data_IF_406192281296
#
_entry.id   IF_406192281296
#
_cell.length_a   1.000
_cell.length_b   1.000
_cell.length_c   1.000
_cell.angle_alpha   90.00
_cell.angle_beta   90.00
_cell.angle_gamma   90.00
#
_symmetry.space_group_name_H-M   'P 1'
#
loop_
_entity.id
_entity.type
_entity.pdbx_description
1 polymer ?
#
# COMPACT_ATOMS: atom_id res chain seq x y z
N UNK A 1 2.37 -13.81 -21.62
CA UNK A 1 1.40 -12.84 -21.13
C UNK A 1 0.62 -13.40 -19.21
N UNK A 2 0.96 -13.10 -18.30
CA UNK A 2 0.12 -13.39 -17.38
C UNK A 2 -1.37 -12.58 -17.16
N UNK A 3 -1.98 -13.01 -17.82
CA UNK A 3 -3.05 -12.46 -18.13
C UNK A 3 -4.17 -13.15 -16.97
N UNK A 4 -4.80 -12.48 -16.20
CA UNK A 4 -5.73 -12.74 -15.51
C UNK A 4 -6.82 -13.70 -15.80
N UNK A 5 -7.44 -14.75 -15.78
CA UNK A 5 -8.02 -15.94 -16.16
C UNK A 5 -9.80 -15.04 -15.45
N UNK A 6 -10.12 -15.90 -15.95
CA UNK A 6 -11.89 -15.86 -15.66
C UNK A 6 -12.41 -15.44 -14.13
N UNK A 7 -11.52 -16.98 -13.33
CA UNK A 7 -12.08 -17.07 -12.35
C UNK A 7 -10.85 -15.86 -10.96
N UNK A 8 -10.41 -15.48 -11.36
CA UNK A 8 -9.27 -14.57 -10.91
C UNK A 8 -10.07 -13.28 -10.99
N UNK A 9 -10.55 -13.00 -12.46
CA UNK A 9 -11.14 -11.71 -12.34
C UNK A 9 -12.54 -11.70 -11.42
N UNK A 10 -13.29 -13.06 -11.64
CA UNK A 10 -14.60 -13.03 -10.73
C UNK A 10 -14.08 -12.86 -9.03
N UNK A 11 -12.98 -13.91 -8.33
CA UNK A 11 -12.48 -13.53 -7.39
C UNK A 11 -12.13 -11.81 -6.56
N UNK A 12 -11.48 -11.39 -7.65
CA UNK A 12 -11.28 -9.96 -7.31
C UNK A 12 -12.73 -9.09 -7.30
N UNK A 13 -13.25 -9.14 -8.15
CA UNK A 13 -15.06 -8.48 -8.33
C UNK A 13 -15.34 -8.54 -7.00
N UNK A 14 -15.75 -10.04 -6.65
CA UNK A 14 -16.70 -10.56 -5.33
C UNK A 14 -16.02 -10.64 -3.97
N UNK A 15 -14.25 -10.46 -3.93
CA UNK A 15 -13.68 -10.39 -3.12
C UNK A 15 -13.02 -9.58 -2.23
N UNK A 16 -12.20 -8.24 -3.53
CA UNK A 16 -11.83 -7.66 -3.83
C UNK A 16 -9.93 -7.93 -3.39
N UNK A 17 -9.56 -8.90 -3.36
CA UNK A 17 -8.29 -9.05 -3.50
C UNK A 17 -8.10 -10.19 -4.48
N UNK A 18 -6.93 -9.93 -4.82
CA UNK A 18 -5.81 -11.58 -5.49
C UNK A 18 -4.73 -11.94 -4.89
N UNK A 19 -3.89 -12.84 -4.87
CA UNK A 19 -3.12 -13.43 -4.97
C UNK A 19 -2.21 -13.84 -5.98
N UNK A 20 -1.45 -13.09 -6.58
CA UNK A 20 -0.42 -14.16 -8.02
C UNK A 20 0.83 -14.71 -7.84
N UNK A 21 0.87 -15.47 -7.73
CA UNK A 21 2.23 -16.41 -7.88
C UNK A 21 2.82 -16.20 -9.08
N UNK A 22 4.37 -16.52 -8.38
CA UNK A 22 5.46 -16.55 -9.73
C UNK A 22 5.56 -15.46 -10.33
N UNK A 23 5.16 -14.28 -9.76
CA UNK A 23 5.44 -12.63 -11.03
C UNK A 23 6.44 -12.37 -11.16
N UNK A 24 7.66 -12.41 -10.46
CA UNK A 24 8.97 -11.91 -10.37
C UNK A 24 9.39 -13.42 -10.97
N UNK A 25 10.78 -13.39 -11.63
CA UNK A 25 11.85 -14.28 -11.85
C UNK A 25 12.64 -13.81 -10.40
N UNK A 26 13.61 -15.32 -9.71
CA UNK A 26 14.38 -14.94 -9.35
C UNK A 26 15.40 -14.06 -9.39
N UNK A 27 16.25 -14.18 -10.37
CA UNK A 27 17.07 -13.04 -10.43
C UNK A 27 16.70 -11.19 -10.50
N UNK A 28 15.42 -11.05 -10.92
CA UNK A 28 14.55 -9.74 -10.21
C UNK A 28 14.42 -9.45 -9.02
N UNK A 29 14.13 -10.54 -8.46
CA UNK A 29 13.41 -10.66 -6.68
C UNK A 29 14.57 -10.46 -5.95
N UNK A 30 16.07 -11.04 -6.35
CA UNK A 30 17.42 -10.76 -5.93
C UNK A 30 17.93 -9.50 -5.92
N UNK A 31 17.65 -8.90 -7.14
CA UNK A 31 18.62 -7.39 -7.14
C UNK A 31 17.06 -6.40 -5.95
N UNK A 32 16.35 -6.50 -6.26
CA UNK A 32 15.12 -5.62 -5.45
C UNK A 32 16.05 -6.50 -4.14
N UNK A 33 16.00 -7.50 -3.48
CA UNK A 33 16.53 -7.51 -1.80
C UNK A 33 18.08 -7.30 -1.87
N UNK A 34 18.95 -7.04 -2.79
CA UNK A 34 20.10 -6.45 -2.91
C UNK A 34 19.95 -4.95 -2.42
N UNK A 35 19.13 -4.41 -3.43
CA UNK A 35 18.83 -2.81 -3.36
C UNK A 35 18.12 -2.47 -2.13
N UNK A 36 17.47 -3.30 -1.95
CA UNK A 36 16.84 -2.91 -0.82
C UNK A 36 17.90 -2.76 0.95
N UNK A 37 18.67 -4.19 0.71
CA UNK A 37 19.21 -4.25 1.78
C UNK A 37 20.53 -3.46 2.24
N UNK A 38 20.31 -2.39 0.90
CA UNK A 38 21.30 -1.49 0.53
C UNK A 38 20.64 0.12 1.21
N UNK A 39 19.16 0.46 1.26
CA UNK A 39 18.46 1.53 2.07
C UNK A 39 18.36 0.90 3.51
N UNK A 40 18.39 -0.53 3.91
CA UNK A 40 18.00 -0.96 5.26
C UNK A 40 19.31 -0.57 5.97
N UNK A 41 20.66 -0.76 5.37
CA UNK A 41 22.05 -0.38 6.33
C UNK A 41 22.21 1.03 6.46
N UNK A 42 21.36 1.94 5.90
CA UNK A 42 21.47 3.40 6.15
C UNK A 42 20.84 3.52 8.06
N UNK A 43 19.92 2.37 8.32
CA UNK A 43 19.26 3.23 9.63
C UNK A 43 19.67 3.68 10.58
N UNK A 44 21.40 3.43 10.68
CA UNK A 44 22.05 3.90 11.81
C UNK A 44 22.96 5.24 11.23
N UNK A 45 23.14 6.02 9.83
CA UNK A 45 23.32 6.76 9.52
C UNK A 45 23.07 8.12 9.80
N UNK A 46 23.29 8.87 10.48
CA UNK A 46 23.20 10.04 10.63
C UNK A 46 22.77 10.87 9.73
N UNK A 47 23.26 10.88 8.95
CA UNK A 47 23.32 11.46 7.55
C UNK A 47 22.08 11.22 6.64
N UNK A 48 21.38 9.90 7.09
CA UNK A 48 20.13 8.86 6.33
C UNK A 48 19.04 10.38 6.17
N UNK A 49 18.44 10.27 4.82
CA UNK A 49 17.71 11.56 3.64
C UNK A 49 16.44 11.21 4.72
N UNK A 50 15.57 11.60 5.44
CA UNK A 50 14.46 11.52 6.34
C UNK A 50 13.24 11.32 4.77
N UNK A 51 13.53 11.95 4.22
CA UNK A 51 12.46 12.51 3.55
C UNK A 51 12.31 11.00 2.70
N UNK A 52 13.13 10.46 2.49
CA UNK A 52 13.22 9.06 2.04
C UNK A 52 12.90 7.80 3.12
N UNK A 53 13.36 7.91 3.83
CA UNK A 53 13.78 6.82 4.89
C UNK A 53 12.41 7.14 6.06
N UNK A 54 12.15 6.48 6.65
CA UNK A 54 11.04 6.35 7.51
C UNK A 54 11.99 5.25 8.39
N UNK A 55 13.04 6.14 9.42
CA UNK A 55 13.37 5.06 10.58
C UNK A 55 13.07 5.03 11.60
N UNK A 56 12.50 3.90 12.10
CA UNK A 56 12.06 3.53 13.55
C UNK A 56 13.06 3.18 14.65
N UNK A 57 12.68 3.19 15.95
CA UNK A 57 13.46 1.92 16.77
C UNK A 57 13.24 1.20 17.49
N UNK A 58 14.00 0.17 17.95
CA UNK A 58 13.34 -0.93 18.72
C UNK A 58 14.36 -1.49 19.52
N UNK A 59 14.35 -0.99 20.91
CA UNK A 59 15.36 -1.47 21.82
C UNK A 59 16.61 -0.59 21.70
N UNK A 60 16.57 0.42 21.27
CA UNK A 60 17.77 1.19 21.30
C UNK A 60 18.46 1.30 19.98
N UNK A 61 17.95 0.34 19.19
CA UNK A 61 18.76 0.14 17.74
C UNK A 61 17.76 0.60 16.40
N UNK A 62 18.31 1.61 15.93
CA UNK A 62 17.41 1.90 14.85
C UNK A 62 17.16 1.22 13.42
N UNK A 63 16.11 1.30 12.68
CA UNK A 63 15.95 0.42 11.66
C UNK A 63 14.93 1.26 10.97
N UNK A 64 15.10 1.01 9.65
CA UNK A 64 14.10 1.47 8.38
C UNK A 64 13.19 0.76 8.37
N UNK A 65 11.84 1.68 8.93
CA UNK A 65 10.18 1.11 8.69
C UNK A 65 9.52 1.06 7.17
N UNK A 66 10.46 2.03 6.51
CA UNK A 66 9.90 2.36 5.23
C UNK A 66 10.92 3.29 4.19
N UNK A 67 11.08 2.71 3.06
CA UNK A 67 11.44 3.36 1.82
C UNK A 67 10.27 4.54 1.17
N UNK A 68 10.43 5.75 1.18
CA UNK A 68 9.14 6.55 0.40
C UNK A 68 9.49 6.69 -1.14
N UNK A 69 8.71 6.41 -1.97
CA UNK A 69 8.60 6.67 -3.22
C UNK A 69 10.26 6.39 -3.98
N UNK A 70 10.42 4.88 -3.63
CA UNK A 70 11.73 4.38 -3.96
C UNK A 70 12.15 3.94 -5.56
N UNK A 71 10.63 3.98 -6.38
CA UNK A 71 10.92 4.47 -7.91
C UNK A 71 11.52 5.67 -8.42
N UNK A 72 11.62 6.45 -7.50
CA UNK A 72 12.29 7.93 -8.20
C UNK A 72 13.45 7.70 -7.28
N UNK A 73 14.23 6.92 -6.34
CA UNK A 73 15.62 6.44 -5.70
C UNK A 73 16.30 5.56 -6.22
N UNK A 74 15.89 4.63 -6.86
CA UNK A 74 16.44 3.65 -7.49
C UNK A 74 16.07 3.24 -9.30
N UNK A 75 17.04 2.97 -10.19
CA UNK A 75 16.33 2.16 -11.24
C UNK A 75 15.23 0.94 -11.42
N UNK A 76 16.06 -0.49 -10.64
CA UNK A 76 15.40 -1.16 -10.20
C UNK A 76 13.65 -0.94 -9.81
N UNK A 77 13.69 -0.02 -8.81
CA UNK A 77 12.12 0.41 -8.34
C UNK A 77 11.22 0.94 -9.66
N UNK A 78 11.93 1.95 -10.50
CA UNK A 78 11.10 2.67 -11.49
C UNK A 78 10.76 1.18 -12.40
N UNK A 79 11.61 0.52 -12.64
CA UNK A 79 11.78 -0.92 -13.42
C UNK A 79 10.55 -1.78 -13.30
N UNK A 80 10.55 -2.08 -11.74
CA UNK A 80 9.31 -2.61 -11.56
C UNK A 80 8.13 -1.84 -11.02
N UNK A 81 7.60 -0.55 -10.93
CA UNK A 81 6.57 0.03 -11.56
C UNK A 81 6.23 -0.37 -12.34
N UNK A 82 6.50 -0.20 -13.71
CA UNK A 82 6.88 -0.61 -15.34
C UNK A 82 6.92 -1.89 -15.42
N UNK A 83 7.18 -2.75 -14.30
CA UNK A 83 6.78 -4.15 -15.26
C UNK A 83 6.00 -5.41 -15.27
N UNK A 84 6.41 -5.59 -17.20
CA UNK A 84 5.35 -6.12 -17.87
C UNK A 84 3.79 -7.05 -17.49
N UNK A 85 4.90 -7.65 -16.86
CA UNK A 85 3.95 -8.56 -16.00
C UNK A 85 2.69 -7.95 -14.93
N UNK A 86 3.26 -7.05 -14.00
CA UNK A 86 2.37 -7.08 -12.84
C UNK A 86 1.39 -5.61 -13.93
N UNK A 87 2.01 -4.79 -14.79
CA UNK A 87 0.96 -4.18 -15.52
C UNK A 87 -0.40 -4.81 -16.81
N UNK A 88 0.15 -6.52 -17.04
CA UNK A 88 -0.76 -7.30 -17.79
C UNK A 88 -1.96 -7.40 -16.52
N UNK A 89 -1.26 -7.97 -15.28
CA UNK A 89 -2.35 -8.40 -14.17
C UNK A 89 -3.14 -7.16 -14.00
N UNK A 90 -2.68 -5.68 -13.69
CA UNK A 90 -3.29 -4.73 -13.29
C UNK A 90 -4.32 -3.86 -14.51
N UNK A 91 -4.17 -4.46 -15.80
CA UNK A 91 -4.86 -4.10 -16.98
C UNK A 91 -5.68 -4.77 -16.97
N UNK A 92 -5.67 -6.04 -16.70
CA UNK A 92 -6.88 -6.75 -15.99
C UNK A 92 -7.74 -6.24 -15.45
N UNK A 93 -7.74 -5.70 -14.66
CA UNK A 93 -8.62 -5.16 -13.63
C UNK A 93 -8.89 -3.93 -13.84
N UNK A 94 -8.21 -2.64 -14.07
CA UNK A 94 -8.21 -1.13 -14.52
C UNK A 94 -8.65 -0.73 -15.83
N UNK A 95 -8.45 -1.71 -17.05
CA UNK A 95 -7.85 -1.27 -18.61
C UNK A 95 -6.37 -0.99 -18.72
N UNK A 96 -6.28 -0.31 -19.42
CA UNK A 96 -5.13 -0.20 -20.36
C UNK A 96 -4.13 0.89 -20.20
N UNK A 97 -4.86 1.62 -19.55
CA UNK A 97 -4.63 3.37 -19.60
C UNK A 97 -4.20 3.38 -18.01
N UNK A 98 -3.00 3.29 -17.53
CA UNK A 98 -2.62 3.36 -16.37
C UNK A 98 -1.73 4.12 -16.14
N UNK A 99 -1.88 4.47 -14.59
CA UNK A 99 -0.67 5.79 -13.54
C UNK A 99 -0.47 5.29 -12.32
N UNK A 100 0.62 5.43 -12.29
CA UNK A 100 1.34 5.14 -10.88
C UNK A 100 0.72 6.49 -9.63
N UNK A 101 -0.32 5.80 -8.93
CA UNK A 101 -0.40 7.62 -7.67
C UNK A 101 0.92 7.09 -6.86
N UNK A 102 1.07 6.17 -6.56
CA UNK A 102 2.79 6.28 -5.32
C UNK A 102 2.74 4.60 -5.11
N UNK A 103 4.50 4.88 -4.66
CA UNK A 103 5.19 3.67 -4.22
C UNK A 103 5.67 3.60 -3.13
N UNK A 104 5.61 2.50 -2.34
CA UNK A 104 6.45 2.45 -1.01
C UNK A 104 7.17 1.25 -0.30
N UNK A 105 8.31 1.34 0.49
CA UNK A 105 8.93 -0.21 0.81
C UNK A 105 8.21 -0.16 2.51
N UNK A 106 7.88 -1.46 2.43
CA UNK A 106 7.65 -1.77 4.13
C UNK A 106 8.55 -2.46 4.73
N UNK A 107 8.73 -2.15 5.66
CA UNK A 107 9.95 -3.37 6.40
C UNK A 107 9.21 -3.42 7.43
N UNK A 108 8.97 -4.92 7.99
CA UNK A 108 9.04 -5.55 9.17
C UNK A 108 10.00 -6.23 9.82
N UNK A 109 10.72 -5.75 11.28
CA UNK A 109 11.52 -6.40 11.70
C UNK A 109 11.14 -7.65 12.74
N UNK A 110 11.80 -9.05 12.42
CA UNK A 110 11.17 -9.70 13.33
C UNK A 110 10.91 -9.86 14.97
N UNK A 111 10.14 -11.21 15.45
CA UNK A 111 9.85 -11.09 16.88
C UNK A 111 8.88 -10.15 17.14
N UNK A 112 8.08 -10.08 16.88
CA UNK A 112 7.08 -8.61 17.10
C UNK A 112 6.97 -7.26 17.00
N UNK A 113 8.30 -7.09 16.52
CA UNK A 113 9.01 -5.91 16.70
C UNK A 113 8.94 -4.95 15.57
N UNK A 114 8.17 -4.99 14.88
CA UNK A 114 7.37 -4.01 13.35
C UNK A 114 6.33 -3.65 14.14
N UNK A 115 6.14 -2.40 13.18
CA UNK A 115 4.98 -1.43 13.48
C UNK A 115 2.93 -2.57 12.93
N UNK A 116 2.40 -2.74 13.40
CA UNK A 116 1.15 -3.39 13.06
C UNK A 116 0.50 -1.51 12.31
N UNK A 117 0.29 -2.34 11.05
CA UNK A 117 -0.90 -1.24 10.46
C UNK A 117 -2.28 -1.41 10.93
N UNK A 118 -2.62 -0.29 11.43
CA UNK A 118 -4.25 -0.44 11.98
C UNK A 118 -5.34 -0.85 10.71
N UNK A 119 -6.73 -1.73 10.98
CA UNK A 119 -7.69 -1.71 9.94
C UNK A 119 -8.17 -0.29 9.20
N UNK A 120 -7.94 -0.08 7.92
CA UNK A 120 -8.03 0.91 6.66
C UNK A 120 -9.03 0.96 6.50
N UNK A 121 -9.12 1.13 4.99
CA UNK A 121 -9.12 1.81 3.56
C UNK A 121 -8.21 2.40 2.81
N UNK A 122 -7.95 1.96 1.80
CA UNK A 122 -6.74 2.84 1.36
C UNK A 122 -7.30 4.19 0.78
N UNK A 123 -9.34 3.97 0.39
CA UNK A 123 -9.79 5.14 -0.56
C UNK A 123 -9.83 6.15 0.59
N UNK A 124 -9.76 6.24 1.93
CA UNK A 124 -9.85 7.11 2.97
C UNK A 124 -8.57 8.25 3.07
N UNK A 125 -7.35 7.77 2.50
CA UNK A 125 -6.22 8.29 2.73
C UNK A 125 -6.48 9.21 0.81
N UNK A 126 -6.48 8.80 -0.36
CA UNK A 126 -6.44 9.21 -1.73
C UNK A 126 -7.97 9.05 -2.11
N UNK A 127 -8.59 9.40 -2.39
CA UNK A 127 -10.17 9.43 -2.68
C UNK A 127 -9.84 10.14 -3.99
N UNK A 128 -10.65 9.42 -5.56
CA UNK A 128 -10.34 9.64 -6.86
C UNK A 128 -12.44 10.31 -7.15
N UNK A 129 -11.93 10.44 -8.32
CA UNK A 129 -13.35 10.70 -9.40
C UNK A 129 -14.21 8.97 -9.46
N UNK A 130 -13.36 8.27 -9.23
CA UNK A 130 -13.90 6.61 -9.68
C UNK A 130 -12.81 5.78 -8.64
N UNK A 131 -13.30 4.58 -8.31
CA UNK A 131 -12.75 3.86 -7.39
C UNK A 131 -11.96 2.40 -8.07
N UNK A 132 -11.93 2.65 -9.52
CA UNK A 132 -10.66 2.05 -10.69
C UNK A 132 -9.16 2.41 -10.06
N UNK A 133 -8.75 1.86 -9.17
CA UNK A 133 -7.44 1.78 -8.47
C UNK A 133 -6.83 0.27 -7.39
N UNK A 134 -5.92 0.14 -7.39
CA UNK A 134 -5.72 -1.13 -6.86
C UNK A 134 -4.24 -1.01 -6.20
N UNK A 135 -3.91 -1.72 -4.74
CA UNK A 135 -2.79 -1.38 -4.52
C UNK A 135 -2.20 -3.17 -4.58
N UNK A 136 -0.90 -3.26 -5.20
CA UNK A 136 -0.53 -4.39 -5.73
C UNK A 136 0.80 -4.29 -4.72
N UNK A 137 1.19 -5.22 -3.58
CA UNK A 137 2.08 -5.56 -2.97
C UNK A 137 2.87 -6.64 -3.86
N UNK A 138 4.71 -6.54 -3.86
CA UNK A 138 5.54 -6.84 -3.97
C UNK A 138 5.80 -7.60 -3.13
N UNK A 139 5.83 -9.09 -2.87
CA UNK A 139 6.60 -10.10 -2.11
C UNK A 139 8.30 -10.38 -2.47
N UNK A 140 9.07 -9.28 -1.81
CA UNK A 140 10.48 -9.20 -1.65
C UNK A 140 10.51 -10.94 -0.69
N UNK A 141 10.18 -11.28 0.62
CA UNK A 141 9.95 -12.44 1.00
C UNK A 141 8.72 -13.13 1.48
N UNK A 142 9.12 -14.43 1.37
CA UNK A 142 7.97 -15.60 1.49
C UNK A 142 6.58 -14.69 2.67
N UNK A 143 5.84 -14.80 2.31
CA UNK A 143 4.84 -14.32 3.17
C UNK A 143 4.14 -15.67 3.75
N UNK A 144 4.23 -15.57 5.20
CA UNK A 144 3.88 -16.86 6.12
C UNK A 144 2.83 -15.87 6.93
N UNK A 145 1.96 -16.96 7.67
CA UNK A 145 1.29 -16.45 8.50
C UNK A 145 1.56 -15.67 9.95
N UNK A 146 2.95 -16.29 10.31
CA UNK A 146 3.61 -15.53 11.44
C UNK A 146 4.13 -13.85 11.08
N UNK A 147 4.74 -14.19 9.59
CA UNK A 147 5.48 -12.85 9.21
C UNK A 147 5.06 -11.54 9.22
N UNK A 148 3.62 -11.60 10.02
CA UNK A 148 2.60 -9.71 9.48
C UNK A 148 2.24 -9.86 8.11
N UNK A 149 1.69 -11.00 7.26
CA UNK A 149 1.07 -10.69 6.10
C UNK A 149 -0.27 -9.47 6.10
N UNK A 150 -0.31 -9.20 5.07
CA UNK A 150 -1.46 -8.50 4.96
C UNK A 150 -3.29 -9.07 5.10
N UNK A 151 -3.98 -8.79 5.76
CA UNK A 151 -4.90 -8.90 5.69
C UNK A 151 -6.12 -7.78 5.49
N UNK A 152 -7.08 -8.76 4.89
CA UNK A 152 -7.95 -8.54 4.16
C UNK A 152 -9.47 -9.14 4.39
N UNK A 153 -10.38 -8.31 4.65
CA UNK A 153 -11.60 -8.49 4.75
C UNK A 153 -12.69 -9.03 3.71
N UNK A 154 -12.79 -10.10 3.14
CA UNK A 154 -13.05 -9.77 1.95
C UNK A 154 -14.70 -9.79 1.03
N UNK A 155 -14.78 -8.77 0.30
CA UNK A 155 -16.03 -8.32 -0.34
C UNK A 155 -16.33 -6.75 0.30
N UNK A 156 -15.37 -6.47 1.51
CA UNK A 156 -15.69 -5.15 2.17
C UNK A 156 -15.23 -3.99 0.97
N UNK A 157 -14.90 -4.07 -0.02
CA UNK A 157 -14.64 -3.44 -0.74
C UNK A 157 -16.30 -2.72 -1.51
N UNK A 158 -17.18 -3.80 -1.59
CA UNK A 158 -18.50 -3.25 -1.93
C UNK A 158 -19.40 -3.03 -0.55
N UNK A 159 -18.80 -2.31 0.26
CA UNK A 159 -19.46 -2.18 1.33
C UNK A 159 -19.89 -0.46 1.70
N UNK A 160 -19.88 -0.23 2.91
CA UNK A 160 -19.25 1.02 2.93
C UNK A 160 -18.19 1.69 3.20
N UNK A 161 -18.00 3.03 3.31
CA UNK A 161 -16.92 3.68 3.25
C UNK A 161 -16.65 4.08 4.31
N UNK A 162 -16.27 4.18 5.17
CA UNK A 162 -15.82 4.78 6.43
C UNK A 162 -15.09 5.63 6.41
N UNK A 163 -15.16 6.52 7.70
CA UNK A 163 -14.61 7.79 7.98
C UNK A 163 -12.96 7.24 8.94
N UNK A 164 -12.09 7.72 8.23
CA UNK A 164 -10.68 7.43 9.16
C UNK A 164 -10.31 8.43 9.93
N UNK A 165 -11.13 9.42 10.27
CA UNK A 165 -11.32 10.51 11.33
C UNK A 165 -11.74 10.50 12.38
N UNK A 166 -10.74 10.64 13.66
CA UNK A 166 -11.02 10.13 15.22
C UNK A 166 -10.37 11.58 15.83
N UNK A 167 -11.12 11.73 16.87
CA UNK A 167 -10.79 13.15 17.34
C UNK A 167 -11.42 13.96 16.47
N UNK A 168 -12.12 14.73 15.37
CA UNK A 168 -12.56 15.58 14.73
C UNK A 168 -11.30 15.47 13.13
N UNK A 169 -10.32 14.65 13.42
CA UNK A 169 -8.71 15.16 12.51
C UNK A 169 -9.03 13.39 11.57
N UNK A 170 -8.54 13.79 10.42
CA UNK A 170 -7.19 12.10 9.96
C UNK A 170 -6.62 11.16 10.70
N UNK A 171 -7.13 10.16 11.19
CA UNK A 171 -6.11 9.30 12.19
C UNK A 171 -5.54 8.50 11.24
N UNK A 172 -5.77 8.30 9.80
CA UNK A 172 -5.65 7.20 8.88
C UNK A 172 -5.97 5.48 9.38
N UNK A 173 -6.72 5.50 10.82
CA UNK A 173 -7.31 4.14 10.89
C UNK A 173 -8.80 3.96 11.12
N UNK A 174 -9.75 3.06 11.08
CA UNK A 174 -11.09 2.72 11.17
C UNK A 174 -11.16 2.81 12.72
N UNK A 175 -12.74 3.29 13.19
CA UNK A 175 -13.14 3.03 14.78
C UNK A 175 -13.46 1.38 14.49
N UNK A 176 -12.42 0.70 14.85
CA UNK A 176 -12.58 -1.25 15.03
C UNK A 176 -14.12 -1.05 15.60
N UNK A 177 -14.80 -0.61 16.28
CA UNK A 177 -15.58 -0.78 17.34
C UNK A 177 -17.47 -1.35 15.47
N UNK A 178 -16.77 -0.02 14.57
CA UNK A 178 -18.37 0.29 13.86
C UNK A 178 -17.68 -1.13 12.85
N UNK A 179 -16.64 -1.94 12.61
CA UNK A 179 -16.48 -2.80 11.57
C UNK A 179 -15.90 -4.56 12.66
N UNK A 180 -16.09 -4.32 14.01
CA UNK A 180 -16.02 -5.72 14.61
C UNK A 180 -17.00 -6.82 13.63
N UNK A 181 -17.62 -6.77 13.67
CA UNK A 181 -18.48 -7.99 12.92
C UNK A 181 -18.09 -8.35 11.87
N UNK A 182 -16.97 -7.75 11.06
CA UNK A 182 -16.66 -8.61 9.68
C UNK A 182 -15.07 -8.45 9.99
N UNK A 183 -14.55 -8.47 11.05
CA UNK A 183 -12.94 -8.57 11.13
C UNK A 183 -12.44 -10.44 11.47
N UNK A 184 -14.03 -10.75 12.13
CA UNK A 184 -13.74 -12.34 12.05
C UNK A 184 -13.47 -13.38 10.91
N UNK A 185 -13.72 -12.47 9.64
CA UNK A 185 -13.68 -12.89 8.41
C UNK A 185 -12.66 -12.60 7.52
N UNK A 186 -11.85 -11.76 8.46
CA UNK A 186 -10.30 -11.48 7.44
C UNK A 186 -9.75 -12.48 7.60
N UNK A 187 -8.86 -12.35 5.95
CA UNK A 187 -8.07 -13.44 5.75
C UNK A 187 -6.38 -12.92 5.54
N UNK A 188 -5.69 -14.04 5.64
CA UNK A 188 -4.06 -13.55 5.46
C UNK A 188 -3.61 -13.86 3.95
N UNK A 189 -2.96 -12.56 3.16
CA UNK A 189 -2.76 -13.03 2.14
C UNK A 189 -1.10 -13.39 2.38
N UNK A 190 -0.99 -14.74 2.10
CA UNK A 190 -0.15 -15.45 2.16
C UNK A 190 0.38 -15.94 0.49
N UNK A 191 1.93 -16.20 0.45
CA UNK A 191 2.30 -16.57 -0.85
C UNK A 191 4.18 -16.71 -0.90
N UNK A 192 4.50 -17.70 -1.77
CA UNK A 192 5.97 -17.60 -1.86
C UNK A 192 6.49 -16.47 -2.59
N UNK A 193 8.16 -16.00 -2.21
CA UNK A 193 8.80 -14.50 -2.81
C UNK A 193 8.35 -14.71 -3.98
N UNK A 194 8.46 -13.20 -4.78
CA UNK A 194 8.12 -13.06 -5.96
C UNK A 194 6.93 -13.22 -6.49
N UNK A 195 5.70 -13.77 -5.38
CA UNK A 195 4.55 -13.40 -5.89
C UNK A 195 3.97 -11.67 -5.45
N UNK A 196 2.75 -11.40 -6.05
CA UNK A 196 2.41 -10.47 -5.70
C UNK A 196 0.81 -10.50 -5.29
N UNK A 197 0.31 -9.73 -3.88
CA UNK A 197 -0.84 -9.39 -3.45
C UNK A 197 -1.92 -8.32 -4.17
N UNK A 198 -2.79 -8.43 -4.72
CA UNK A 198 -3.85 -7.18 -5.16
C UNK A 198 -4.51 -6.74 -4.00
N UNK A 199 -5.19 -5.60 -3.67
CA UNK A 199 -6.25 -5.28 -3.15
C UNK A 199 -7.17 -4.03 -3.47
N UNK A 200 -8.50 -4.29 -3.63
CA UNK A 200 -9.21 -2.86 -3.57
C UNK A 200 -8.75 -1.90 -2.71
N UNK A 201 -9.01 -0.60 -3.37
CA UNK A 201 -8.34 0.62 -2.52
C UNK A 201 -9.48 0.59 -1.48
N UNK A 202 -10.81 0.66 -1.42
CA UNK A 202 -12.07 0.24 -0.79
C UNK A 202 -12.05 -0.90 0.24
N UNK A 203 -11.13 -1.83 -0.03
CA UNK A 203 -11.32 -3.06 1.11
C UNK A 203 -10.66 -2.96 2.11
N UNK A 204 -11.65 -3.19 3.62
CA UNK A 204 -10.80 -3.15 4.58
C UNK A 204 -9.62 -4.03 5.02
N UNK A 205 -8.51 -3.46 5.38
CA UNK A 205 -7.39 -4.15 5.42
C UNK A 205 -6.47 -3.78 6.52
N UNK A 206 -5.49 -4.51 7.08
CA UNK A 206 -4.70 -4.08 7.89
C UNK A 206 -3.28 -5.16 7.77
N UNK A 207 -2.18 -4.81 8.38
CA UNK A 207 -1.30 -5.66 8.67
C UNK A 207 -0.96 -6.03 10.38
N UNK A 208 -0.92 -7.04 10.49
CA UNK A 208 -0.36 -7.44 12.24
C UNK A 208 1.17 -7.59 12.12
N UNK A 209 2.13 -7.42 13.13
CA UNK A 209 3.28 -7.22 13.47
C UNK A 209 3.70 -8.59 13.36
N UNK A 210 5.21 -8.85 12.49
CA UNK A 210 5.90 -9.67 11.96
C UNK A 210 6.62 -10.57 13.39
N UNK A 211 5.93 -11.70 13.50
CA UNK A 211 6.31 -12.39 14.89
C UNK A 211 7.41 -14.08 14.46
N UNK A 212 7.12 -13.70 13.45
CA UNK A 212 8.72 -14.36 13.09
C UNK A 212 10.13 -14.25 13.06
N UNK A 213 11.24 -14.93 12.81
CA UNK A 213 12.53 -14.60 13.34
C UNK A 213 13.18 -14.07 11.97
N UNK A 214 12.62 -14.07 10.70
CA UNK A 214 13.07 -13.07 10.00
C UNK A 214 12.65 -11.95 9.81
N UNK A 215 13.15 -10.20 8.98
CA UNK A 215 12.68 -9.83 8.28
C UNK A 215 11.94 -9.96 7.25
N UNK A 216 10.44 -9.19 7.20
CA UNK A 216 9.50 -8.73 5.99
C UNK A 216 9.65 -7.70 5.46
N UNK A 217 9.98 -7.71 3.85
CA UNK A 217 9.90 -6.10 2.81
C UNK A 217 8.71 -7.10 1.55
N UNK A 218 7.79 -5.57 1.76
CA UNK A 218 6.90 -5.86 0.46
C UNK A 218 6.70 -4.13 0.20
N UNK A 219 7.21 -4.47 -1.12
CA UNK A 219 6.54 -3.20 -2.09
C UNK A 219 5.42 -3.08 -2.30
N UNK A 220 5.06 -1.74 -1.93
CA UNK A 220 3.60 -1.34 -2.10
C UNK A 220 3.56 -0.43 -3.69
N UNK A 221 2.92 -0.87 -4.80
CA UNK A 221 2.61 0.22 -5.87
C UNK A 221 1.37 0.47 -6.12
N UNK A 222 0.95 1.60 -5.83
CA UNK A 222 -0.46 1.94 -6.22
C UNK A 222 -0.92 2.40 -7.51
N UNK A 223 -1.98 1.64 -8.23
CA UNK A 223 -2.31 2.22 -9.73
C UNK A 223 -3.90 2.89 -9.75
N UNK A 224 -3.71 3.55 -10.52
CA UNK A 224 -4.75 4.12 -10.99
C UNK A 224 -5.34 3.66 -12.28
N UNK A 225 -6.67 3.67 -12.87
CA UNK A 225 -7.09 3.77 -14.42
C UNK A 225 -6.73 5.07 -14.71
N UNK A 226 -6.12 5.93 -15.75
CA UNK A 226 -5.79 6.79 -16.17
C UNK A 226 -7.17 7.82 -16.21
N UNK A 227 -8.50 7.38 -16.33
CA UNK A 227 -9.50 8.43 -16.30
C UNK A 227 -9.67 8.08 -14.33
N UNK A 228 -9.31 8.12 -13.58
CA UNK A 228 -9.37 8.22 -12.20
C UNK A 228 -8.77 9.60 -11.37
N UNK A 229 -9.51 10.62 -11.44
CA UNK A 229 -8.75 11.96 -10.77
C UNK A 229 -8.97 11.78 -9.31
N UNK A 230 -7.73 11.90 -8.46
CA UNK A 230 -7.34 12.11 -7.13
C UNK A 230 -7.98 13.48 -7.27
N UNK A 231 -8.96 13.55 -5.45
CA UNK A 231 -9.61 14.67 -4.89
C UNK A 231 -8.59 15.67 -4.04
N UNK A 232 -7.86 14.44 -3.16
CA UNK A 232 -7.12 15.67 -3.02
C UNK A 232 -5.43 15.69 -2.97
N UNK A 233 -5.24 16.36 -4.12
CA UNK A 233 -3.60 16.82 -5.02
C UNK A 233 -3.26 15.61 -5.97
N UNK A 234 -2.35 15.93 -6.63
CA UNK A 234 -2.22 14.63 -7.55
C UNK A 234 -1.14 13.78 -7.43
N UNK A 235 -1.18 12.46 -6.76
CA UNK A 235 -0.19 11.54 -6.42
C UNK A 235 -0.49 11.36 -5.07
N UNK A 236 1.01 10.39 -4.12
CA UNK A 236 1.21 10.29 -2.74
C UNK A 236 1.44 11.74 -1.88
N UNK A 237 1.18 11.61 -0.89
CA UNK A 237 1.57 12.69 -0.08
C UNK A 237 2.52 13.69 -0.48
N UNK A 238 3.73 13.50 -0.65
CA UNK A 238 5.00 13.93 -1.24
C UNK A 238 4.86 14.72 -2.54
N UNK A 239 3.88 14.29 -3.20
CA UNK A 239 3.54 14.88 -4.41
C UNK A 239 1.90 15.22 -5.27
N UNK A 240 1.52 15.75 -4.24
CA UNK A 240 0.53 16.28 -4.68
C UNK A 240 0.36 17.95 -4.51
N UNK A 241 1.52 18.22 -5.20
CA UNK A 241 1.82 19.74 -5.61
C UNK A 241 1.90 19.59 -7.25
N UNK A 242 2.27 18.59 -7.57
CA UNK A 242 2.65 17.89 -9.07
C UNK A 242 1.28 18.81 -9.94
N UNK A 243 0.38 18.88 -9.91
CA UNK A 243 -0.84 19.44 -10.48
C UNK A 243 -1.41 21.24 -10.21
N UNK A 244 -0.66 21.38 -9.02
CA UNK A 244 -1.52 22.99 -8.47
C UNK A 244 -0.10 23.80 -8.76
N UNK A 245 0.35 23.99 -9.82
CA UNK A 245 1.90 24.73 -10.33
C UNK A 245 3.04 23.63 -9.97
N UNK A 246 3.28 22.97 -10.27
CA UNK A 246 4.11 21.50 -9.89
C UNK A 246 4.67 21.26 -11.14
N UNK A 247 5.06 20.27 -11.57
CA UNK A 247 6.12 19.77 -12.67
C UNK A 247 5.13 18.91 -13.19
N UNK A 248 4.39 19.24 -14.22
CA UNK A 248 2.91 18.50 -14.93
C UNK A 248 3.98 17.16 -15.48
N UNK A 249 5.20 17.65 -16.42
CA UNK A 249 5.89 16.33 -16.89
C UNK A 249 6.06 15.20 -15.97
N UNK A 250 6.44 15.66 -14.76
CA UNK A 250 6.69 14.89 -13.66
C UNK A 250 5.18 13.88 -13.47
N UNK A 251 4.48 14.68 -13.37
CA UNK A 251 2.68 14.19 -13.13
C UNK A 251 2.67 13.24 -14.67
N UNK A 252 2.87 13.57 -15.62
CA UNK A 252 2.80 12.62 -17.01
C UNK A 252 3.85 11.08 -16.94
N UNK A 253 5.13 11.56 -16.36
CA UNK A 253 6.12 10.01 -15.80
C UNK A 253 5.07 8.97 -15.18
N UNK A 254 4.25 9.69 -14.44
CA UNK A 254 3.31 8.47 -13.59
C UNK A 254 2.74 7.84 -14.49
N UNK A 255 2.41 8.21 -15.41
CA UNK A 255 1.60 7.26 -16.67
C UNK A 255 2.77 6.13 -17.27
N UNK A 256 2.11 4.94 -16.39
CA UNK A 256 2.82 3.98 -16.53
C UNK A 256 2.94 2.63 -17.70
N UNK A 257 1.56 2.91 -18.37
CA UNK A 257 0.51 2.32 -19.73
C UNK A 257 0.30 3.01 -20.31
N UNK A 258 -0.65 3.13 -21.70
CA UNK A 258 -1.00 3.30 -22.19
C UNK A 258 -1.38 4.91 -22.47
N UNK A 259 -2.46 5.71 -22.50
CA UNK A 259 -2.28 7.25 -22.91
C UNK A 259 -3.83 8.14 -21.45
N UNK A 260 -3.36 9.46 -21.46
CA UNK A 260 -4.06 9.85 -20.63
C UNK A 260 -5.57 10.06 -21.42
N UNK A 261 -6.51 10.05 -20.07
CA UNK A 261 -7.59 10.28 -20.80
C UNK A 261 -9.00 11.38 -19.93
N UNK A 262 -9.83 11.43 -20.80
CA UNK A 262 -10.87 12.10 -20.23
C UNK A 262 -11.55 11.63 -18.49
N UNK A 263 -11.69 12.16 -17.74
CA UNK A 263 -11.27 12.34 -16.52
C UNK A 263 -13.42 11.81 -16.30
N UNK A 264 -13.20 10.51 -15.52
CA UNK A 264 -14.69 9.71 -15.28
C UNK A 264 -15.08 9.73 -13.84
N UNK A 265 -16.33 10.37 -13.85
CA UNK A 265 -17.10 10.75 -12.55
C UNK A 265 -17.64 9.24 -12.60
N UNK A 266 -17.60 8.56 -11.06
CA UNK A 266 -18.44 7.47 -10.84
C UNK A 266 -19.13 8.11 -9.60
N UNK A 267 -20.60 6.87 -8.94
CA UNK A 267 -21.11 7.12 -8.23
C UNK A 267 -20.74 6.57 -6.59
N UNK A 268 -19.62 7.13 -6.48
CA UNK A 268 -18.60 6.46 -5.18
C UNK A 268 -18.76 7.29 -4.24
N UNK A 269 -18.87 6.75 -3.02
CA UNK A 269 -18.91 7.45 -1.39
C UNK A 269 -17.41 8.10 -1.28
N UNK A 270 -17.44 9.25 -0.78
CA UNK A 270 -15.75 9.92 -0.62
C UNK A 270 -16.52 10.41 1.43
N UNK A 271 -15.09 10.43 1.77
CA UNK A 271 -14.51 10.81 3.04
C UNK A 271 -13.38 11.34 2.30
N UNK A 272 -12.77 12.44 2.53
CA UNK A 272 -11.91 13.48 2.49
C UNK A 272 -11.63 13.15 3.68
N UNK A 273 -9.86 13.46 3.96
CA UNK A 273 -8.62 13.13 4.55
C UNK A 273 -8.58 14.29 5.34
N UNK A 274 -9.78 15.28 5.65
CA UNK A 274 -9.55 16.59 6.06
C UNK A 274 -10.83 16.75 7.44
N UNK A 275 -9.94 17.53 8.32
CA UNK A 275 -9.08 18.09 8.80
C UNK A 275 -7.97 17.26 8.50
N UNK A 276 -6.36 17.43 7.97
CA UNK A 276 -5.43 16.08 8.21
C UNK A 276 -4.92 15.93 9.17
N UNK A 277 -4.24 15.02 9.43
CA UNK A 277 -3.49 14.52 10.80
C UNK A 277 -2.20 15.24 11.12
N UNK A 278 -1.82 15.29 12.40
CA UNK A 278 -1.02 15.97 12.65
C UNK A 278 0.40 16.09 12.17
N UNK A 279 0.52 14.86 11.87
CA UNK A 279 1.73 14.02 11.12
C UNK A 279 0.90 13.31 10.12
N UNK A 280 1.67 13.48 8.80
CA UNK A 280 1.60 12.73 7.78
C UNK A 280 2.51 12.02 6.60
N UNK A 281 3.59 12.15 7.33
CA UNK A 281 5.17 11.79 6.66
C UNK A 281 4.82 9.71 6.33
N UNK A 282 4.11 9.14 7.02
CA UNK A 282 4.11 7.85 7.09
C UNK A 282 2.54 7.99 7.67
N UNK A 283 2.21 6.32 7.75
CA UNK A 283 1.17 5.29 7.76
C UNK A 283 0.56 5.13 9.36
N UNK A 284 2.24 4.68 10.02
CA UNK A 284 2.90 4.70 10.81
C UNK A 284 2.42 5.82 11.74
N UNK A 285 3.13 6.64 11.33
CA UNK A 285 3.04 8.32 12.36
C UNK A 285 1.60 8.44 12.70
N UNK A 286 0.85 8.58 11.38
CA UNK A 286 -0.26 9.24 11.09
C UNK A 286 -1.77 8.15 12.21
N UNK A 287 -1.42 6.99 12.15
CA UNK A 287 -2.04 5.71 12.99
C UNK A 287 -2.11 5.98 14.23
N UNK A 288 -0.15 6.33 14.52
CA UNK A 288 0.47 6.56 15.85
C UNK A 288 -0.36 7.60 17.21
N UNK A 289 -1.27 8.36 16.00
CA UNK A 289 -2.11 9.24 16.90
C UNK A 289 -3.51 8.92 17.02
N UNK A 290 -3.90 7.85 16.80
CA UNK A 290 -5.12 7.18 16.46
C UNK A 290 -5.76 6.84 18.01
N UNK A 291 -7.03 7.13 18.43
CA UNK A 291 -7.40 7.30 20.14
C UNK A 291 -7.70 5.39 20.17
N UNK A 292 -8.47 5.02 18.60
CA UNK A 292 -8.65 3.70 19.19
C UNK A 292 -7.86 2.66 18.02
N UNK A 293 -6.70 2.26 19.02
CA UNK A 293 -5.96 1.05 18.14
C UNK A 293 -6.45 0.41 18.74
N UNK A 294 -6.46 -1.05 17.35
CA UNK A 294 -7.11 -2.12 17.49
C UNK A 294 -5.70 -3.44 17.71
N UNK A 295 -4.72 -3.45 17.26
CA UNK A 295 -3.69 -4.15 17.77
C UNK A 295 -3.32 -3.97 19.57
N UNK A 296 -3.13 -3.10 19.98
CA UNK A 296 -3.18 -2.47 21.19
C UNK A 296 -4.39 -3.13 21.89
N UNK A 297 -4.94 -2.67 22.00
CA UNK A 297 -6.51 -3.23 22.43
C UNK A 297 -7.20 -4.87 22.51
N UNK A 298 -6.23 -5.56 21.41
CA UNK A 298 -6.96 -6.71 21.18
C UNK A 298 -6.64 -8.01 21.60
N UNK A 299 -5.40 -7.62 22.63
CA UNK A 299 -4.10 -8.51 22.68
C UNK A 299 -3.34 -8.94 22.03
N UNK A 300 -3.70 -8.90 20.09
CA UNK A 300 -2.94 -9.42 19.15
C UNK A 300 -1.35 -8.72 19.15
N UNK A 301 -0.91 -8.72 20.47
CA UNK A 301 0.45 -8.07 19.78
C UNK A 301 1.13 -9.03 21.16
N UNK A 302 0.63 -9.94 22.30
CA UNK A 302 0.43 -10.97 22.77
C UNK A 302 0.40 -12.32 21.73
#
# INVERSE_FOLDING_TARGET
MHALDATQLDQYAAKGYLVVENVLSASELQELREVTDSFAAQAGDENADRRILDIGEHEGRPYVRRVKSPHRHHPVYDATVRHPRILDIVAGLLGNDLRLYGSKINLKLPSGTGDAIQWHQDWGFYPHTNDSLVAVGVLLDDMTEENGPLLVVPGSHLGEVYSHNQGGRFAGALDHTQIKDMLDNAVQLTAPAGSITLHHVRAVHASGPNRSTGSRRIIFQNYAAADAWPLVGCGAPGDRHLCAGGDWDAYQDLLVRGQDRQVRLASVPVHLPLPGAQDSSSVFTTQSGADKNYFASSGAME
#
